data_IF_849794125943
#
_entry.id   IF_849794125943
#
_cell.length_a   1.000
_cell.length_b   1.000
_cell.length_c   1.000
_cell.angle_alpha   90.00
_cell.angle_beta   90.00
_cell.angle_gamma   90.00
#
_symmetry.space_group_name_H-M   'P 1'
#
loop_
_entity.id
_entity.type
_entity.pdbx_description
1 polymer ?
#
# COMPACT_ATOMS: atom_id res chain seq x y z
N UNK A 1 -7.44 22.81 13.88
CA UNK A 1 -5.61 23.25 14.44
C UNK A 1 -4.98 21.93 13.79
N UNK A 2 -3.71 22.78 12.81
CA UNK A 2 -2.57 21.82 12.36
C UNK A 2 -1.69 20.82 13.47
N UNK A 3 -2.00 19.81 13.72
CA UNK A 3 -1.37 19.09 13.99
C UNK A 3 0.06 19.27 13.69
N UNK A 4 0.82 19.30 14.73
CA UNK A 4 2.75 19.51 14.43
C UNK A 4 3.29 18.24 15.34
N UNK A 5 3.67 17.18 14.52
CA UNK A 5 4.29 16.52 15.20
C UNK A 5 5.77 16.77 15.83
N UNK A 6 5.78 17.82 15.32
CA UNK A 6 7.82 18.46 15.56
C UNK A 6 7.76 18.93 16.83
N UNK A 7 6.27 19.76 17.75
CA UNK A 7 6.46 19.76 18.98
C UNK A 7 6.21 18.72 20.24
N UNK A 8 5.92 17.59 19.70
CA UNK A 8 5.62 16.59 20.30
C UNK A 8 7.28 15.84 21.06
N UNK A 9 7.05 15.66 22.28
CA UNK A 9 8.60 14.53 23.08
C UNK A 9 8.51 13.42 22.18
N UNK A 10 8.83 12.90 22.68
CA UNK A 10 10.23 11.53 22.34
C UNK A 10 8.62 9.89 22.55
N UNK A 11 7.98 10.34 24.11
CA UNK A 11 6.83 9.25 24.09
C UNK A 11 5.76 9.49 23.38
N UNK A 12 5.00 11.19 23.32
CA UNK A 12 4.23 11.53 22.67
C UNK A 12 4.29 11.10 20.91
N UNK A 13 5.40 10.89 20.66
CA UNK A 13 5.75 10.90 19.10
C UNK A 13 5.55 9.02 18.91
N UNK A 14 6.23 7.98 19.78
CA UNK A 14 6.08 6.78 19.63
C UNK A 14 4.35 6.46 19.98
N UNK A 15 3.84 6.63 21.40
CA UNK A 15 2.52 6.43 21.47
C UNK A 15 1.64 7.22 19.77
N UNK A 16 1.91 7.98 19.25
CA UNK A 16 0.63 8.48 17.84
C UNK A 16 1.54 7.89 16.73
N UNK A 17 2.72 7.59 16.59
CA UNK A 17 3.16 6.78 15.77
C UNK A 17 3.39 5.50 15.48
N UNK A 18 3.92 4.24 16.46
CA UNK A 18 4.32 2.96 16.52
C UNK A 18 2.63 2.29 16.69
N UNK A 19 2.18 1.88 16.06
CA UNK A 19 0.53 1.40 16.44
C UNK A 19 0.48 0.45 16.87
N UNK A 20 1.78 -0.49 16.75
CA UNK A 20 1.85 -1.68 18.24
C UNK A 20 1.46 -0.78 19.64
N UNK A 21 2.13 0.20 19.65
CA UNK A 21 1.21 0.84 21.12
C UNK A 21 0.30 1.26 21.39
N UNK A 22 -0.64 0.98 20.03
CA UNK A 22 -2.01 1.10 20.14
C UNK A 22 -3.11 0.32 20.52
N UNK A 23 -2.67 -1.06 20.42
CA UNK A 23 -3.33 -2.18 20.63
C UNK A 23 -3.18 -3.28 21.60
N UNK A 24 -3.35 -3.82 22.54
CA UNK A 24 -2.53 -4.79 23.78
C UNK A 24 -1.96 -5.89 23.18
N UNK A 25 -2.54 -6.41 21.68
CA UNK A 25 -1.69 -7.32 21.69
C UNK A 25 -1.70 -7.60 20.26
N UNK A 26 -0.30 -7.11 19.49
CA UNK A 26 -0.21 -6.96 17.99
C UNK A 26 -0.17 -8.25 17.39
N UNK A 27 0.18 -9.21 17.86
CA UNK A 27 0.64 -10.54 17.39
C UNK A 27 -0.35 -10.77 17.32
N UNK A 28 -1.29 -10.98 17.87
CA UNK A 28 -2.62 -11.59 17.00
C UNK A 28 -3.17 -11.42 15.67
N UNK A 29 -2.91 -10.33 15.41
CA UNK A 29 -3.07 -9.79 13.93
C UNK A 29 -2.17 -10.59 13.04
N UNK A 30 -1.08 -10.53 13.27
CA UNK A 30 0.16 -11.18 12.55
C UNK A 30 -0.19 -12.41 12.75
N UNK A 31 -0.36 -13.10 13.27
CA UNK A 31 -1.25 -14.41 13.49
C UNK A 31 -1.99 -14.91 12.49
N UNK A 32 -3.38 -13.93 12.48
CA UNK A 32 -4.43 -14.32 11.69
C UNK A 32 -4.10 -13.81 10.11
N UNK A 33 -3.39 -12.76 9.96
CA UNK A 33 -2.65 -12.45 8.93
C UNK A 33 -2.44 -13.67 7.97
N UNK A 34 -1.41 -13.98 8.39
CA UNK A 34 -0.67 -15.27 8.17
C UNK A 34 -1.67 -16.16 8.17
N UNK A 35 -2.14 -17.27 8.74
CA UNK A 35 -3.42 -18.00 8.66
C UNK A 35 -4.29 -17.66 7.36
N UNK A 36 -4.77 -16.58 7.49
CA UNK A 36 -5.89 -16.27 6.30
C UNK A 36 -5.25 -15.96 5.16
N UNK A 37 -3.56 -15.81 5.01
CA UNK A 37 -2.89 -15.59 3.79
C UNK A 37 -2.47 -16.81 3.33
N UNK A 38 -2.13 -18.13 3.93
CA UNK A 38 -1.72 -19.29 3.34
C UNK A 38 -3.85 -19.34 3.44
N UNK A 39 -4.43 -19.38 3.87
CA UNK A 39 -5.57 -20.55 3.65
C UNK A 39 -6.18 -20.05 2.22
N UNK A 40 -6.23 -18.24 1.88
CA UNK A 40 -6.13 -17.71 0.60
C UNK A 40 -5.25 -18.55 -0.40
N UNK A 41 -3.90 -18.48 -0.11
CA UNK A 41 -3.15 -18.85 -1.43
C UNK A 41 -3.33 -20.54 -1.57
N UNK A 42 -3.90 -21.63 -0.91
CA UNK A 42 -4.30 -22.55 -1.10
C UNK A 42 -5.77 -22.70 -2.20
N UNK A 43 -6.94 -21.99 -1.30
CA UNK A 43 -7.84 -21.80 -2.30
C UNK A 43 -8.22 -21.04 -3.72
N UNK A 44 -7.47 -19.97 -3.70
CA UNK A 44 -7.86 -19.07 -4.59
C UNK A 44 -6.41 -19.64 -6.11
N UNK A 45 -7.18 -19.47 -7.21
CA UNK A 45 -6.09 -19.99 -8.39
C UNK A 45 -4.93 -19.08 -8.03
N UNK A 46 -3.65 -19.32 -7.89
CA UNK A 46 -2.74 -18.55 -8.22
C UNK A 46 -1.25 -18.73 -8.60
N UNK A 47 -0.30 -18.22 -8.76
CA UNK A 47 0.62 -18.30 -9.23
C UNK A 47 1.94 -17.39 -8.32
N UNK A 48 2.40 -18.55 -7.56
CA UNK A 48 3.46 -17.85 -6.04
C UNK A 48 4.51 -17.51 -6.87
N UNK A 49 5.53 -16.44 -5.91
CA UNK A 49 6.98 -16.24 -6.28
C UNK A 49 7.56 -15.70 -7.45
N UNK A 50 6.93 -15.16 -8.40
CA UNK A 50 7.02 -14.54 -9.95
C UNK A 50 8.30 -13.58 -9.73
N UNK A 51 9.49 -13.76 -10.01
CA UNK A 51 10.33 -12.74 -9.76
C UNK A 51 10.13 -11.94 -10.94
N UNK A 52 10.23 -10.56 -10.47
CA UNK A 52 10.48 -9.15 -11.08
C UNK A 52 11.10 -8.52 -11.35
N UNK A 53 12.68 -9.21 -10.18
CA UNK A 53 14.02 -8.44 -9.97
C UNK A 53 14.81 -9.36 -9.72
N UNK A 54 16.05 -8.53 -9.70
CA UNK A 54 17.13 -9.76 -9.18
C UNK A 54 17.56 -10.04 -7.67
N UNK A 55 17.05 -9.49 -6.68
CA UNK A 55 17.37 -9.81 -5.37
C UNK A 55 15.88 -10.84 -4.89
N UNK A 56 16.08 -11.80 -3.57
CA UNK A 56 15.50 -12.62 -3.34
C UNK A 56 13.87 -12.28 -2.92
N UNK A 57 13.79 -10.93 -2.78
CA UNK A 57 12.65 -10.26 -2.34
C UNK A 57 11.86 -9.70 -3.15
N UNK A 58 12.74 -9.47 -4.33
CA UNK A 58 11.58 -8.97 -5.54
C UNK A 58 10.79 -9.84 -5.97
N UNK A 59 9.82 -10.14 -5.77
CA UNK A 59 8.95 -11.74 -6.28
C UNK A 59 7.39 -10.79 -6.17
N UNK A 60 6.80 -11.70 -6.37
CA UNK A 60 5.43 -10.69 -6.51
C UNK A 60 4.39 -12.13 -6.49
N UNK A 61 3.20 -12.32 -6.07
CA UNK A 61 2.22 -13.23 -6.12
C UNK A 61 0.96 -12.69 -6.88
N UNK A 62 1.09 -13.58 -7.85
CA UNK A 62 -0.69 -13.52 -8.75
C UNK A 62 -2.10 -14.42 -8.33
N UNK A 63 -2.66 -13.74 -8.37
CA UNK A 63 -4.35 -14.14 -8.39
C UNK A 63 -4.85 -14.08 -8.74
N UNK A 64 -6.07 -14.95 -9.76
CA UNK A 64 -7.39 -14.60 -10.59
C UNK A 64 -7.57 -16.19 -10.78
N UNK A 65 -9.03 -15.83 -11.43
CA UNK A 65 -9.90 -16.93 -12.60
C UNK A 65 -9.16 -17.91 -13.34
N UNK A 66 -9.34 -18.95 -13.86
CA UNK A 66 -8.86 -19.38 -14.75
C UNK A 66 -9.37 -18.76 -15.81
N UNK A 67 -8.90 -18.85 -17.03
CA UNK A 67 -9.19 -18.09 -18.63
C UNK A 67 -9.76 -16.37 -18.43
N UNK A 68 -9.32 -15.78 -17.93
CA UNK A 68 -9.46 -14.18 -17.65
C UNK A 68 -8.88 -13.73 -18.73
N UNK A 69 -9.66 -12.68 -19.30
CA UNK A 69 -8.78 -12.08 -20.73
C UNK A 69 -9.53 -10.72 -20.60
N UNK A 70 -8.25 -9.60 -21.07
CA UNK A 70 -8.76 -8.19 -20.55
C UNK A 70 -9.19 -7.40 -19.15
N UNK A 71 -8.96 -8.62 -18.68
CA UNK A 71 -8.96 -7.97 -17.04
C UNK A 71 -8.63 -6.96 -16.72
N UNK A 72 -9.12 -6.55 -15.38
CA UNK A 72 -8.81 -5.26 -14.92
C UNK A 72 -7.86 -5.52 -13.76
N UNK A 73 -6.81 -4.90 -13.23
CA UNK A 73 -5.45 -5.25 -13.16
C UNK A 73 -5.49 -4.43 -11.72
N UNK A 74 -5.27 -5.23 -10.48
CA UNK A 74 -5.11 -4.63 -8.96
C UNK A 74 -4.12 -5.01 -8.68
N UNK A 75 -3.17 -3.74 -7.70
CA UNK A 75 -1.72 -4.62 -7.12
C UNK A 75 -1.73 -3.99 -5.64
N UNK A 76 -1.48 -4.82 -5.05
CA UNK A 76 -1.10 -4.36 -3.77
C UNK A 76 0.30 -4.31 -3.22
N UNK A 77 0.58 -3.41 -2.12
CA UNK A 77 1.83 -3.75 -1.77
C UNK A 77 1.72 -3.37 -0.11
N UNK A 78 2.38 -4.62 0.77
CA UNK A 78 2.30 -4.41 2.05
C UNK A 78 2.93 -3.30 2.85
N UNK A 79 2.50 -3.12 4.06
CA UNK A 79 3.28 -2.48 5.25
C UNK A 79 4.40 -2.69 5.82
N UNK A 80 4.52 -2.90 6.89
CA UNK A 80 5.57 -2.88 7.90
C UNK A 80 6.80 -1.89 7.68
N UNK A 81 6.80 -1.16 7.80
CA UNK A 81 7.65 -0.06 8.52
C UNK A 81 8.41 0.09 7.09
N UNK A 82 8.73 -0.68 6.34
CA UNK A 82 9.72 -0.93 5.34
C UNK A 82 10.67 -1.85 5.55
N UNK A 83 10.19 -2.62 6.84
CA UNK A 83 11.62 -3.61 7.65
C UNK A 83 10.87 -4.91 8.11
N UNK A 84 9.55 -5.08 7.81
CA UNK A 84 9.28 -5.86 8.29
C UNK A 84 7.48 -6.80 7.27
N UNK A 85 6.77 -7.72 7.56
CA UNK A 85 6.17 -8.37 6.65
C UNK A 85 6.64 -9.04 5.39
N UNK A 86 5.68 -9.44 4.39
CA UNK A 86 5.59 -9.95 3.37
C UNK A 86 4.57 -10.20 2.18
N UNK A 87 4.65 -10.37 1.38
CA UNK A 87 3.54 -10.17 0.60
C UNK A 87 2.03 -11.53 1.06
N UNK A 88 2.85 -12.49 1.18
CA UNK A 88 2.09 -13.91 1.83
C UNK A 88 1.28 -13.11 3.00
N UNK A 89 1.23 -12.34 3.99
CA UNK A 89 0.61 -12.10 5.17
C UNK A 89 -0.43 -11.33 4.93
N UNK A 90 -1.12 -11.11 3.20
CA UNK A 90 -1.50 -9.80 2.87
C UNK A 90 -2.37 -10.62 1.75
N UNK A 91 -2.03 -11.77 1.53
CA UNK A 91 -3.23 -12.85 0.18
C UNK A 91 -4.47 -12.65 0.23
N UNK A 92 -5.25 -12.38 1.43
CA UNK A 92 -6.95 -12.47 2.39
C UNK A 92 -7.38 -11.72 1.06
N UNK A 93 -6.33 -10.87 0.70
CA UNK A 93 -7.08 -8.95 0.26
C UNK A 93 -6.94 -9.52 -1.34
N UNK A 94 -6.40 -10.88 -1.92
CA UNK A 94 -7.13 -10.86 -3.10
C UNK A 94 -8.47 -11.42 -3.20
N UNK A 95 -9.15 -12.03 -2.34
CA UNK A 95 -10.74 -12.75 -2.06
C UNK A 95 -11.39 -11.76 -3.25
N UNK A 96 -11.98 -10.04 -2.63
CA UNK A 96 -12.49 -9.72 -2.94
C UNK A 96 -12.85 -9.22 -4.75
N UNK A 97 -11.10 -8.99 -4.86
CA UNK A 97 -10.83 -8.58 -6.25
C UNK A 97 -10.65 -9.57 -7.22
N UNK A 98 -10.62 -10.72 -6.73
CA UNK A 98 -10.62 -11.84 -7.73
C UNK A 98 -12.00 -12.52 -7.78
N UNK A 99 -12.64 -12.41 -6.94
CA UNK A 99 -14.36 -12.78 -6.93
C UNK A 99 -15.22 -11.66 -7.73
N UNK A 100 -14.49 -10.82 -8.37
CA UNK A 100 -15.06 -9.85 -8.96
C UNK A 100 -14.34 -9.69 -10.42
N UNK A 101 -13.69 -10.88 -10.69
CA UNK A 101 -13.25 -11.32 -12.36
C UNK A 101 -11.93 -10.33 -12.35
N UNK A 102 -11.04 -9.49 -11.72
CA UNK A 102 -10.12 -9.29 -11.01
C UNK A 102 -8.49 -9.99 -11.20
N UNK A 103 -7.54 -9.54 -12.26
CA UNK A 103 -6.27 -10.11 -11.85
C UNK A 103 -5.49 -9.27 -10.68
N UNK A 104 -5.55 -9.93 -9.79
CA UNK A 104 -4.73 -9.08 -8.25
C UNK A 104 -3.45 -9.67 -8.50
N UNK A 105 -1.96 -8.44 -8.11
CA UNK A 105 -1.16 -9.15 -7.97
C UNK A 105 -0.60 -8.11 -6.22
N UNK A 106 0.35 -9.30 -5.47
CA UNK A 106 1.00 -8.86 -4.68
C UNK A 106 2.35 -8.72 -4.40
N UNK A 107 2.86 -7.59 -4.35
CA UNK A 107 4.20 -7.07 -4.39
C UNK A 107 4.87 -7.41 -3.36
N UNK A 108 5.77 -8.20 -2.93
CA UNK A 108 6.67 -8.10 -1.78
C UNK A 108 8.07 -7.05 -2.63
N UNK A 109 9.16 -6.66 -1.78
CA UNK A 109 10.28 -5.90 -1.58
C UNK A 109 11.06 -5.69 -0.72
N UNK A 110 12.69 -5.80 -0.71
CA UNK A 110 13.31 -5.75 0.21
C UNK A 110 13.38 -4.83 1.13
N UNK A 111 13.49 -5.39 2.49
CA UNK A 111 13.44 -4.59 3.56
C UNK A 111 14.85 -4.01 4.63
N UNK A 112 14.56 -3.05 4.57
CA UNK A 112 15.14 -2.12 5.87
C UNK A 112 15.72 -2.72 6.87
N UNK A 113 16.98 -3.02 7.44
CA UNK A 113 18.49 -1.74 6.90
C UNK A 113 18.93 -2.64 5.51
N UNK A 114 18.73 -3.81 4.95
CA UNK A 114 19.20 -4.62 3.84
C UNK A 114 19.49 -3.12 2.64
N UNK A 115 18.68 -2.41 1.95
CA UNK A 115 18.24 -1.81 1.54
C UNK A 115 17.64 -0.38 2.19
N UNK A 116 18.33 0.36 1.71
CA UNK A 116 17.75 2.02 1.44
C UNK A 116 16.08 1.99 1.06
N UNK A 117 14.65 3.14 1.94
CA UNK A 117 14.07 3.80 1.55
C UNK A 117 13.99 3.79 -0.36
N UNK A 118 15.03 4.59 -0.53
CA UNK A 118 14.86 4.97 -2.18
C UNK A 118 14.62 4.09 -2.59
N UNK A 119 16.14 2.71 -2.33
CA UNK A 119 16.47 1.14 -3.20
C UNK A 119 14.53 0.46 -3.51
N UNK A 120 14.15 0.70 -2.15
CA UNK A 120 12.78 -0.09 -1.95
C UNK A 120 11.32 0.53 -3.51
N UNK A 121 11.69 2.20 -2.66
CA UNK A 121 11.13 2.91 -3.80
C UNK A 121 11.26 2.19 -5.27
N UNK A 122 12.08 2.04 -5.61
CA UNK A 122 12.75 1.62 -7.03
C UNK A 122 12.47 0.41 -7.36
N UNK A 123 12.35 -0.50 -6.52
CA UNK A 123 11.41 -1.84 -6.33
C UNK A 123 10.58 -2.41 -6.85
N UNK A 124 9.09 -0.95 -6.14
CA UNK A 124 7.91 -0.97 -6.43
C UNK A 124 7.67 -0.52 -7.53
N UNK A 125 8.58 0.72 -8.23
CA UNK A 125 8.45 1.28 -9.97
C UNK A 125 8.95 -0.30 -10.89
N UNK A 126 9.63 -0.81 -10.52
CA UNK A 126 10.15 -1.89 -10.95
C UNK A 126 9.03 -2.98 -11.27
N UNK A 127 8.43 -3.58 -10.03
CA UNK A 127 7.55 -4.04 -10.45
C UNK A 127 6.21 -3.65 -11.08
N UNK A 128 5.72 -2.21 -10.78
CA UNK A 128 4.58 -1.73 -11.56
C UNK A 128 5.02 -1.90 -12.89
N UNK A 129 6.57 -1.42 -13.42
CA UNK A 129 7.02 -1.64 -14.85
C UNK A 129 6.69 -2.90 -15.27
N UNK A 130 7.20 -4.36 -14.51
CA UNK A 130 6.96 -5.04 -15.26
C UNK A 130 5.36 -6.43 -14.93
N UNK A 131 4.82 -5.65 -14.42
CA UNK A 131 3.10 -5.62 -13.90
C UNK A 131 2.75 -5.33 -15.70
N UNK A 132 3.08 -4.28 -15.82
CA UNK A 132 2.28 -3.42 -17.14
C UNK A 132 2.60 -4.06 -18.18
N UNK A 133 3.98 -4.75 -18.03
CA UNK A 133 4.61 -5.49 -19.51
C UNK A 133 4.04 -6.76 -19.71
N UNK A 134 3.71 -7.22 -18.38
CA UNK A 134 3.54 -8.72 -18.41
C UNK A 134 2.16 -9.42 -17.68
N UNK A 135 0.87 -8.63 -17.68
CA UNK A 135 0.08 -8.67 -17.02
C UNK A 135 -0.93 -9.67 -17.85
N UNK A 136 -0.69 -9.12 -19.55
CA UNK A 136 -1.24 -9.67 -20.39
C UNK A 136 -0.91 -11.69 -20.67
N UNK A 137 -0.18 -11.61 -20.42
CA UNK A 137 0.10 -13.16 -19.91
C UNK A 137 -0.67 -13.97 -19.33
N UNK A 138 -1.30 -12.91 -18.41
CA UNK A 138 -2.22 -13.69 -16.76
C UNK A 138 -3.95 -13.51 -17.13
N UNK A 139 -3.96 -12.99 -18.60
CA UNK A 139 -5.23 -12.49 -18.76
C UNK A 139 -5.68 -11.00 -18.34
N UNK A 140 -4.71 -10.11 -17.76
CA UNK A 140 -4.95 -8.81 -17.16
C UNK A 140 -4.68 -7.68 -18.72
N UNK A 141 -5.03 -6.03 -18.46
CA UNK A 141 -5.46 -5.39 -19.02
C UNK A 141 -4.10 -4.22 -19.01
N UNK A 142 -2.87 -4.26 -19.20
CA UNK A 142 -2.16 -2.94 -18.60
C UNK A 142 -2.31 -1.61 -19.22
N UNK A 143 -3.65 -1.13 -19.50
CA UNK A 143 -4.44 0.04 -19.69
C UNK A 143 -5.37 0.10 -18.23
N UNK A 144 -5.53 -0.99 -17.46
CA UNK A 144 -6.12 -1.07 -16.54
C UNK A 144 -5.68 -1.26 -15.32
N UNK A 145 -4.83 -0.91 -14.84
CA UNK A 145 -3.59 -1.04 -13.52
C UNK A 145 -4.29 -0.15 -12.40
N UNK A 146 -4.70 -0.24 -11.23
CA UNK A 146 -4.98 0.37 -10.02
C UNK A 146 -4.11 -0.45 -9.06
N UNK A 147 -3.67 0.62 -8.11
CA UNK A 147 -2.84 0.52 -6.85
C UNK A 147 -3.52 0.60 -5.79
N UNK A 148 -3.08 -0.27 -4.34
CA UNK A 148 -3.71 0.34 -3.10
C UNK A 148 -2.11 -0.22 -2.34
N UNK A 149 -2.39 0.13 -1.39
CA UNK A 149 -1.33 0.00 0.11
C UNK A 149 -1.59 0.54 1.19
N UNK A 150 -1.05 -0.59 2.38
CA UNK A 150 -0.97 0.02 3.37
C UNK A 150 -0.18 0.22 4.15
N UNK A 151 -0.02 0.94 5.18
CA UNK A 151 0.67 2.32 6.05
C UNK A 151 2.13 2.17 5.26
N UNK A 152 3.88 1.39 5.46
CA UNK A 152 4.74 1.97 4.50
C UNK A 152 4.18 1.59 3.01
N UNK A 153 3.18 0.80 2.81
CA UNK A 153 2.73 0.42 1.60
C UNK A 153 1.79 1.48 0.69
N UNK A 154 1.13 1.88 1.42
CA UNK A 154 0.68 3.44 1.22
C UNK A 154 1.51 4.39 0.60
N UNK A 155 2.49 4.61 2.07
CA UNK A 155 3.16 5.61 1.41
C UNK A 155 4.15 5.00 0.14
N UNK A 156 5.10 3.94 -0.21
CA UNK A 156 5.24 3.44 -1.56
C UNK A 156 4.29 3.70 -3.00
N UNK A 157 2.93 3.10 -2.60
CA UNK A 157 1.88 3.74 -3.53
C UNK A 157 1.57 5.34 -3.84
N UNK A 158 1.86 5.83 -2.52
CA UNK A 158 2.27 7.54 -2.92
C UNK A 158 3.40 8.30 -4.02
N UNK A 159 4.36 6.91 -3.71
CA UNK A 159 5.63 7.94 -4.44
C UNK A 159 5.34 7.29 -5.79
N UNK A 160 4.57 5.95 -6.07
CA UNK A 160 4.09 5.48 -7.15
C UNK A 160 3.76 6.38 -8.02
N UNK A 161 2.29 7.11 -7.74
CA UNK A 161 1.29 8.03 -8.21
C UNK A 161 2.38 8.84 -8.69
N UNK A 162 3.54 9.61 -7.94
CA UNK A 162 4.03 10.46 -8.42
C UNK A 162 5.27 10.54 -8.83
N UNK A 163 5.32 9.29 -9.74
CA UNK A 163 6.38 8.94 -10.46
C UNK A 163 6.85 9.26 -12.19
N UNK A 164 7.45 10.36 -12.60
CA UNK A 164 7.45 10.72 -14.00
C UNK A 164 7.64 9.39 -14.91
N UNK A 165 6.60 8.69 -14.88
CA UNK A 165 6.80 7.46 -15.83
C UNK A 165 7.18 7.44 -17.18
N UNK A 166 6.61 8.74 -17.74
CA UNK A 166 7.36 8.86 -19.48
C UNK A 166 9.04 9.26 -19.51
N UNK A 167 9.94 8.99 -18.39
CA UNK A 167 11.26 9.41 -18.08
C UNK A 167 11.49 7.81 -18.15
N UNK A 168 10.42 6.55 -17.63
CA UNK A 168 10.77 5.26 -17.65
C UNK A 168 9.90 4.52 -18.91
N UNK A 169 9.93 5.20 -19.73
CA UNK A 169 9.25 4.40 -21.45
C UNK A 169 7.87 3.84 -21.16
N UNK A 170 7.08 4.58 -19.94
CA UNK A 170 5.94 4.04 -19.76
C UNK A 170 4.77 5.35 -19.59
N UNK A 171 3.69 5.03 -20.17
CA UNK A 171 2.22 6.03 -20.25
C UNK A 171 2.68 6.71 -18.66
N UNK A 172 2.51 7.88 -18.60
CA UNK A 172 2.21 8.64 -17.24
C UNK A 172 0.76 8.14 -16.51
N UNK A 173 -0.19 7.57 -17.39
CA UNK A 173 -1.33 7.45 -16.74
C UNK A 173 -1.35 5.95 -16.37
N UNK A 174 -0.51 4.96 -16.84
CA UNK A 174 -0.31 3.70 -16.45
C UNK A 174 -1.05 3.46 -14.97
N UNK A 175 -1.15 4.05 -13.97
CA UNK A 175 -1.58 4.07 -12.60
C UNK A 175 -3.37 4.69 -12.98
N UNK A 176 -4.38 4.09 -13.05
CA UNK A 176 -5.94 4.93 -13.01
C UNK A 176 -6.24 4.75 -11.65
N UNK A 177 -6.01 3.97 -11.09
CA UNK A 177 -6.83 4.62 -9.99
C UNK A 177 -5.44 3.84 -8.43
N UNK A 178 -5.59 4.59 -7.17
CA UNK A 178 -4.97 4.19 -6.27
C UNK A 178 -6.05 3.96 -4.90
N UNK A 179 -5.01 3.61 -4.05
CA UNK A 179 -5.89 3.27 -2.45
C UNK A 179 -4.82 3.87 -1.15
N UNK A 180 -4.98 4.83 -0.59
CA UNK A 180 -4.09 4.68 -0.24
C UNK A 180 -4.12 4.42 1.91
N UNK A 181 -4.38 3.32 2.17
CA UNK A 181 -4.78 2.82 3.89
C UNK A 181 -3.76 3.46 4.95
N UNK A 182 -3.92 3.96 5.40
CA UNK A 182 -3.43 4.41 6.43
C UNK A 182 -2.06 4.64 6.37
N UNK A 183 -1.30 5.76 5.77
CA UNK A 183 0.17 5.47 5.20
C UNK A 183 1.14 6.86 5.59
N UNK A 184 2.16 6.37 5.96
CA UNK A 184 3.51 7.11 6.21
C UNK A 184 3.22 8.12 5.20
N UNK A 185 3.12 9.61 5.40
CA UNK A 185 3.30 10.52 4.33
C UNK A 185 4.53 11.55 4.66
N UNK A 186 5.31 11.60 5.92
CA UNK A 186 5.81 12.07 6.54
C UNK A 186 7.32 11.28 7.34
N UNK A 187 8.19 11.09 6.21
CA UNK A 187 8.59 9.55 6.78
C UNK A 187 10.01 10.49 8.01
N UNK A 188 10.38 11.89 7.92
CA UNK A 188 10.94 12.68 8.90
C UNK A 188 10.97 11.92 10.56
N UNK A 189 9.39 11.78 10.41
CA UNK A 189 8.68 11.65 11.85
C UNK A 189 10.02 10.26 12.60
N UNK A 190 9.77 8.72 11.29
CA UNK A 190 10.77 8.11 11.65
C UNK A 190 11.79 8.29 12.56
N UNK A 191 12.53 9.25 12.20
CA UNK A 191 13.50 9.57 12.56
C UNK A 191 13.60 10.01 14.03
N UNK A 192 12.48 9.92 14.96
CA UNK A 192 12.55 10.25 16.18
C UNK A 192 11.93 9.06 17.02
N UNK A 193 11.68 8.00 15.99
CA UNK A 193 10.73 6.26 16.89
C UNK A 193 12.12 5.97 17.07
N UNK A 194 11.72 4.84 18.02
CA UNK A 194 12.37 3.43 18.42
C UNK A 194 12.60 2.64 17.03
N UNK A 195 11.70 2.72 16.38
CA UNK A 195 11.25 1.55 15.27
C UNK A 195 12.72 2.10 13.75
N UNK A 196 12.95 3.10 14.05
CA UNK A 196 14.51 3.85 13.43
C UNK A 196 15.86 2.87 13.51
N UNK A 197 15.55 2.35 15.01
CA UNK A 197 17.05 0.98 15.04
C UNK A 197 17.36 0.31 14.00
N UNK A 198 15.84 -0.49 13.78
CA UNK A 198 15.87 -1.37 12.79
C UNK A 198 15.56 -0.92 11.27
N UNK A 199 15.73 0.38 11.15
CA UNK A 199 15.31 0.79 9.36
C UNK A 199 16.54 1.26 9.13
N UNK A 200 17.08 2.67 10.13
CA UNK A 200 18.73 3.01 9.98
C UNK A 200 17.75 4.05 8.94
N UNK A 201 17.12 4.96 8.93
CA UNK A 201 16.47 5.72 7.96
C UNK A 201 17.57 7.06 8.25
N UNK A 202 18.35 7.34 7.26
CA UNK A 202 19.13 9.07 7.72
C UNK A 202 17.53 10.33 6.75
N UNK A 203 18.05 11.58 7.68
CA UNK A 203 17.57 12.25 7.24
C UNK A 203 17.16 12.93 5.54
N UNK A 204 18.49 12.50 4.90
CA UNK A 204 18.32 12.49 3.47
C UNK A 204 17.22 11.71 2.78
N UNK A 205 17.36 10.53 3.24
CA UNK A 205 16.59 9.26 2.41
C UNK A 205 15.12 9.67 3.23
N UNK A 206 14.56 10.04 4.38
CA UNK A 206 13.50 10.79 4.46
C UNK A 206 12.85 11.96 3.83
N UNK A 207 13.46 12.76 3.54
CA UNK A 207 13.28 13.83 2.68
C UNK A 207 12.94 13.31 1.02
N UNK A 208 14.12 12.88 0.64
CA UNK A 208 14.05 12.53 -0.67
C UNK A 208 13.17 11.62 -1.25
N UNK A 209 12.45 10.64 0.12
CA UNK A 209 11.29 10.02 -0.13
C UNK A 209 9.96 10.33 0.95
N UNK A 210 9.69 11.34 0.59
CA UNK A 210 8.48 11.90 1.37
C UNK A 210 7.48 12.76 -0.06
N UNK A 211 6.51 11.92 0.10
CA UNK A 211 5.99 11.83 -1.27
C UNK A 211 4.91 13.28 -1.59
N UNK A 212 4.99 13.91 -2.66
CA UNK A 212 4.79 14.94 -3.64
C UNK A 212 3.38 14.85 -3.05
N UNK A 213 2.43 15.77 -2.96
CA UNK A 213 1.07 16.10 -2.43
C UNK A 213 0.07 16.90 -4.22
N UNK A 214 2.08 16.91 -5.29
CA UNK A 214 0.85 17.19 -6.77
C UNK A 214 0.15 16.21 -7.72
N UNK A 215 0.35 15.21 -6.46
CA UNK A 215 -0.40 13.70 -7.34
C UNK A 215 0.15 13.63 -9.29
N UNK A 216 0.88 14.58 -9.53
CA UNK A 216 1.86 14.25 -10.63
C UNK A 216 0.73 13.64 -11.90
N UNK A 217 0.30 12.78 -11.80
CA UNK A 217 -0.40 11.52 -12.88
C UNK A 217 -1.92 11.23 -12.44
N UNK A 218 -2.56 12.36 -11.54
CA UNK A 218 -3.81 12.35 -10.94
C UNK A 218 -4.73 11.27 -11.16
N UNK A 219 -4.24 9.86 -10.68
CA UNK A 219 -5.40 8.59 -10.75
C UNK A 219 -6.10 9.27 -9.72
N UNK A 220 -7.70 8.52 -10.03
CA UNK A 220 -9.09 8.79 -8.73
C UNK A 220 -8.19 7.78 -7.57
N UNK A 221 -8.01 8.75 -6.09
CA UNK A 221 -7.36 8.08 -5.24
C UNK A 221 -8.73 8.02 -4.13
N UNK A 222 -8.87 6.94 -3.77
CA UNK A 222 -8.78 6.42 -2.47
C UNK A 222 -8.18 6.51 -1.51
N UNK A 223 -8.48 7.71 -0.36
CA UNK A 223 -7.60 7.14 1.26
C UNK A 223 -8.47 6.88 1.58
N UNK A 224 -8.20 5.98 3.26
CA UNK A 224 -8.89 5.79 4.62
C UNK A 224 -7.68 5.52 5.90
N UNK A 225 -8.37 5.77 6.73
CA UNK A 225 -7.67 5.46 7.89
C UNK A 225 -8.65 5.14 9.12
N UNK A 226 -8.53 4.38 9.76
CA UNK A 226 -9.63 3.22 11.08
C UNK A 226 -9.67 4.50 11.54
N UNK A 227 -11.19 4.67 12.52
CA UNK A 227 -11.29 5.40 13.48
C UNK A 227 -11.12 5.09 14.89
N UNK A 228 -10.58 3.89 15.42
CA UNK A 228 -9.29 3.50 16.27
C UNK A 228 -8.02 3.73 16.26
N UNK A 229 -7.42 4.35 15.07
CA UNK A 229 -6.19 4.64 15.24
C UNK A 229 -5.89 5.26 16.28
N UNK A 230 -4.42 5.71 16.44
CA UNK A 230 -3.63 6.65 16.94
C UNK A 230 -4.23 7.71 16.38
N UNK A 231 -4.00 9.35 17.10
CA UNK A 231 -4.45 10.48 16.87
C UNK A 231 -3.22 10.99 15.58
N UNK A 232 -1.83 10.50 15.48
CA UNK A 232 -0.80 10.61 14.41
C UNK A 232 -1.17 9.95 13.02
N UNK A 233 -1.68 8.85 13.72
CA UNK A 233 -2.41 8.23 11.90
C UNK A 233 -3.33 9.10 11.36
N UNK A 234 -4.12 9.08 12.09
CA UNK A 234 -5.49 10.09 11.43
C UNK A 234 -5.40 11.14 10.99
N UNK A 235 -4.48 11.50 11.86
CA UNK A 235 -4.15 13.51 11.94
C UNK A 235 -3.07 13.45 10.05
N UNK A 236 -2.34 12.52 10.06
CA UNK A 236 -0.87 12.70 9.09
C UNK A 236 -2.25 11.93 7.76
N UNK A 237 -3.00 11.24 8.23
CA UNK A 237 -3.50 10.76 7.06
C UNK A 237 -4.74 11.85 6.52
N UNK A 238 -5.45 12.55 7.13
CA UNK A 238 -6.56 13.54 7.04
C UNK A 238 -5.36 14.63 6.29
N UNK A 239 -4.39 15.44 6.87
CA UNK A 239 -3.35 15.82 6.36
C UNK A 239 -2.91 15.96 5.22
N UNK A 240 -2.61 15.01 4.23
CA UNK A 240 -2.33 14.14 3.35
C UNK A 240 -3.36 14.19 2.08
N UNK A 241 -4.36 13.49 2.53
CA UNK A 241 -5.85 13.58 2.00
C UNK A 241 -6.06 15.31 1.42
N UNK A 242 -6.21 15.73 2.34
CA UNK A 242 -6.50 17.57 2.07
C UNK A 242 -5.28 18.41 0.91
N UNK A 243 -3.89 17.93 1.08
CA UNK A 243 -2.96 18.32 0.47
C UNK A 243 -3.29 18.17 -0.99
N UNK A 244 -3.82 17.10 -1.29
CA UNK A 244 -3.71 16.09 -2.51
C UNK A 244 -5.10 16.58 -3.45
N UNK A 245 -6.47 16.79 -2.71
CA UNK A 245 -7.32 17.44 -2.48
C UNK A 245 -7.08 19.10 -3.68
N UNK A 246 -6.63 19.54 -2.41
CA UNK A 246 -6.04 21.07 -3.33
C UNK A 246 -5.40 20.93 -4.51
N UNK A 247 -5.11 19.89 -5.01
CA UNK A 247 -4.08 19.93 -6.66
C UNK A 247 -4.89 18.87 -7.53
N UNK A 248 -5.49 18.02 -6.91
CA UNK A 248 -6.47 16.90 -7.72
C UNK A 248 -8.05 16.36 -7.53
N UNK A 249 -8.49 16.07 -8.93
CA UNK A 249 -9.82 16.82 -8.70
C UNK A 249 -11.06 15.35 -8.34
N UNK A 250 -10.06 13.91 -7.90
CA UNK A 250 -10.64 12.95 -8.17
C UNK A 250 -10.28 11.92 -6.77
N UNK A 251 -10.23 13.13 -5.70
CA UNK A 251 -9.59 12.54 -4.25
C UNK A 251 -11.23 12.06 -3.36
N UNK A 252 -11.27 10.37 -2.67
CA UNK A 252 -12.42 10.81 -1.98
C UNK A 252 -11.44 10.21 -0.82
N UNK A 253 -11.81 10.70 0.52
CA UNK A 253 -11.56 9.93 1.89
C UNK A 253 -12.34 9.18 2.76
N UNK A 254 -12.37 8.28 3.56
CA UNK A 254 -13.02 7.56 4.27
C UNK A 254 -12.82 7.27 6.07
N UNK A 255 -13.33 7.53 6.96
CA UNK A 255 -13.03 6.87 7.68
C UNK A 255 -13.67 5.49 8.18
N UNK A 256 -13.03 4.10 8.50
CA UNK A 256 -13.46 3.08 8.72
C UNK A 256 -13.36 2.69 10.24
N UNK A 257 -14.82 2.62 10.80
CA UNK A 257 -15.46 2.70 12.21
C UNK A 257 -15.19 1.48 12.76
N UNK A 258 -14.71 1.56 14.20
CA UNK A 258 -14.04 0.63 14.89
C UNK A 258 -12.99 0.03 14.72
N UNK A 259 -12.17 0.47 13.16
CA UNK A 259 -10.94 -0.67 12.90
C UNK A 259 -9.35 0.23 13.43
N UNK A 260 -8.75 -0.66 13.94
CA UNK A 260 -7.44 -0.02 14.36
C UNK A 260 -6.16 -0.30 13.18
N UNK A 261 -5.17 0.22 13.30
CA UNK A 261 -4.15 0.15 12.17
C UNK A 261 -4.05 -1.29 11.99
N UNK A 262 -4.24 -2.07 12.37
CA UNK A 262 -4.16 -4.27 12.22
C UNK A 262 -5.42 -4.64 11.52
N UNK A 263 -6.51 -4.40 12.42
CA UNK A 263 -7.61 -5.08 12.28
C UNK A 263 -8.20 -4.26 11.02
N UNK A 264 -7.67 -3.17 10.37
CA UNK A 264 -7.78 -2.72 8.72
C UNK A 264 -7.69 -3.97 7.96
N UNK A 265 -6.43 -4.63 7.55
CA UNK A 265 -6.52 -5.69 6.81
C UNK A 265 -7.62 -7.10 7.06
N UNK A 266 -7.29 -7.24 8.43
CA UNK A 266 -8.86 -8.18 8.44
C UNK A 266 -10.19 -7.90 7.82
N UNK A 267 -10.28 -6.73 7.66
CA UNK A 267 -11.77 -6.37 7.60
C UNK A 267 -12.03 -5.71 5.71
N UNK A 268 -10.92 -5.61 5.59
CA UNK A 268 -10.77 -5.08 3.72
C UNK A 268 -11.00 -6.37 3.22
N UNK A 269 -10.72 -8.00 3.61
CA UNK A 269 -10.65 -8.97 3.29
C UNK A 269 -12.45 -9.63 2.85
N UNK A 270 -12.96 -8.70 3.34
CA UNK A 270 -14.85 -8.99 3.69
C UNK A 270 -14.89 -8.42 2.36
N UNK A 271 -15.51 -8.83 1.47
CA UNK A 271 -16.57 -8.28 -0.08
C UNK A 271 -17.71 -7.52 0.45
N UNK A 272 -18.21 -7.88 1.91
CA UNK A 272 -19.31 -7.16 2.25
C UNK A 272 -18.98 -5.42 2.77
N UNK A 273 -17.30 -5.46 3.24
CA UNK A 273 -17.26 -4.20 3.77
C UNK A 273 -17.60 -2.91 2.37
N UNK A 274 -17.75 -1.79 3.03
CA UNK A 274 -18.39 -1.11 2.03
C UNK A 274 -17.54 -0.33 1.18
N UNK A 275 -16.15 0.05 2.15
CA UNK A 275 -14.95 0.79 1.36
C UNK A 275 -14.48 -0.23 0.61
N UNK A 276 -14.15 -1.73 0.69
CA UNK A 276 -13.68 -2.97 -0.12
C UNK A 276 -14.90 -2.38 -1.77
N UNK A 277 -16.13 -2.21 -1.31
CA UNK A 277 -16.85 -2.20 -2.68
C UNK A 277 -17.17 -0.63 -3.29
N UNK A 278 -16.29 0.29 -2.60
CA UNK A 278 -15.61 1.21 -3.34
C UNK A 278 -14.29 1.12 -4.22
N UNK A 279 -13.28 0.34 -3.44
CA UNK A 279 -12.09 -0.48 -4.19
C UNK A 279 -12.38 -0.90 -5.06
N UNK A 280 -13.67 -2.14 -5.15
CA UNK A 280 -13.18 -2.98 -6.52
C UNK A 280 -14.77 -1.78 -7.50
N UNK A 281 -15.34 -1.30 -7.72
CA UNK A 281 -16.05 -0.17 -8.01
C UNK A 281 -15.17 0.63 -9.26
N UNK A 282 -14.11 1.12 -8.32
CA UNK A 282 -13.08 1.96 -9.06
C UNK A 282 -12.33 0.96 -9.42
N UNK A 283 -11.78 -0.01 -9.07
CA UNK A 283 -11.16 -0.52 -10.58
C UNK A 283 -11.55 -1.71 -11.63
N UNK A 284 -13.29 -1.49 -11.72
CA UNK A 284 -13.78 -1.75 -12.41
C UNK A 284 -14.27 -0.97 -13.64
N UNK A 285 -14.31 0.44 -13.02
CA UNK A 285 -14.55 1.27 -14.16
C UNK A 285 -13.87 2.75 -14.67
N UNK A 286 -12.48 2.02 -14.52
CA UNK A 286 -11.37 2.61 -15.07
C UNK A 286 -11.12 2.23 -16.61
#
# INVERSE_FOLDING_TARGET
MNFNWKNLSKKELENNYNPRNAVADFSKYILEYKSLGQKTREEIPSIIDVSYGGTPLQKLDIFGKKNLNNANVHIFIHGGYWRALDKSDHSQLAIPFVNNDLLYFSINHELCPHVTLSEIVQQIISAIIWVYKNCKRYGGNPNKITISGHSAGAHLCSMAINTEWSKLNIPNNVIKGAVLISGIYEPEIVLKLSVNEEINLSKKEALKNTPSSLNINNPHTLTCVGSSETKGWIDQTKIYTKKIIDNCDNVDFSTLQNENHFSLMISLADSKNKFVKKMINMAKNI
#
